data_IF_060565598484
#
_entry.id   IF_060565598484
#
_cell.length_a   1.000
_cell.length_b   1.000
_cell.length_c   1.000
_cell.angle_alpha   90.00
_cell.angle_beta   90.00
_cell.angle_gamma   90.00
#
_symmetry.space_group_name_H-M   'P 1'
#
loop_
_entity.id
_entity.type
_entity.pdbx_description
1 polymer ?
#
# COMPACT_ATOMS: atom_id res chain seq x y z
N UNK A 1 8.65 -10.40 11.76
CA UNK A 1 6.75 -10.70 11.40
C UNK A 1 6.80 -10.54 9.78
N UNK A 2 5.96 -11.35 9.58
CA UNK A 2 5.94 -11.20 7.95
C UNK A 2 4.46 -9.39 7.81
N UNK A 3 4.73 -8.61 7.06
CA UNK A 3 4.36 -7.88 6.70
C UNK A 3 2.26 -7.95 6.60
N UNK A 4 1.37 -7.82 7.58
CA UNK A 4 0.25 -8.37 7.21
C UNK A 4 -0.39 -7.87 6.21
N UNK A 5 -0.22 -7.01 5.20
CA UNK A 5 -0.56 -6.32 3.71
C UNK A 5 0.40 -6.98 2.46
N UNK A 6 1.11 -7.54 2.57
CA UNK A 6 1.63 -8.44 1.90
C UNK A 6 0.72 -9.78 1.49
N UNK A 7 0.67 -9.26 -0.28
CA UNK A 7 -0.16 -10.12 -1.39
C UNK A 7 -1.37 -10.05 -0.96
N UNK A 8 -1.58 -9.16 -0.10
CA UNK A 8 -3.50 -9.29 0.25
C UNK A 8 -4.33 -8.28 -0.48
N UNK A 9 -5.12 -8.57 -1.26
CA UNK A 9 -6.19 -7.97 -1.81
C UNK A 9 -6.69 -6.36 -1.08
N UNK A 10 -6.98 -5.45 -1.41
CA UNK A 10 -7.84 -4.35 -0.78
C UNK A 10 -9.20 -4.07 -1.50
N UNK A 11 -10.33 -4.69 -1.11
CA UNK A 11 -11.43 -4.57 -2.00
C UNK A 11 -12.47 -3.31 -1.18
N UNK A 12 -12.60 -3.76 0.46
CA UNK A 12 -12.86 -3.06 1.26
C UNK A 12 -12.28 -2.26 2.37
N UNK A 13 -12.68 -1.26 2.98
CA UNK A 13 -12.03 -1.05 4.46
C UNK A 13 -12.48 -1.95 5.40
N UNK A 14 -13.33 -2.52 5.44
CA UNK A 14 -13.61 -3.63 6.42
C UNK A 14 -12.61 -4.45 6.47
N UNK A 15 -11.98 -4.70 5.37
CA UNK A 15 -10.83 -5.62 5.54
C UNK A 15 -9.80 -5.35 6.20
N UNK A 16 -9.59 -4.08 6.58
CA UNK A 16 -8.43 -3.41 6.68
C UNK A 16 -8.49 -3.43 8.94
N UNK A 17 -7.88 -3.72 9.20
CA UNK A 17 -7.64 -3.39 11.34
C UNK A 17 -6.90 -2.15 11.40
N UNK A 18 -7.21 -1.43 12.58
CA UNK A 18 -7.16 -0.52 12.94
C UNK A 18 -5.35 -0.29 12.88
N UNK A 19 -4.56 -1.39 13.42
CA UNK A 19 -3.08 -1.38 13.46
C UNK A 19 -2.23 -1.47 11.84
N UNK A 20 -3.54 -1.84 10.73
CA UNK A 20 -3.53 -1.80 9.05
C UNK A 20 -3.19 -0.48 8.42
N UNK A 21 -4.30 0.12 9.32
CA UNK A 21 -4.54 1.49 9.25
C UNK A 21 -3.49 2.78 9.26
N UNK A 22 -2.88 2.30 11.17
CA UNK A 22 -1.71 2.79 11.07
C UNK A 22 -0.67 2.44 10.27
N UNK A 23 -0.38 1.28 10.18
CA UNK A 23 0.71 1.16 9.66
C UNK A 23 0.71 1.70 8.04
N UNK A 24 -0.26 1.98 7.25
CA UNK A 24 -0.01 2.76 6.02
C UNK A 24 -0.10 4.08 6.24
N UNK A 25 -0.60 4.64 7.94
CA UNK A 25 -0.75 6.10 7.69
C UNK A 25 1.39 6.26 7.96
N UNK A 26 1.51 5.69 8.93
CA UNK A 26 3.06 5.76 9.00
C UNK A 26 3.83 5.42 7.78
N UNK A 27 3.82 4.35 7.49
CA UNK A 27 4.54 4.21 6.01
C UNK A 27 4.05 5.38 5.06
N UNK A 28 2.95 6.16 4.55
CA UNK A 28 3.45 7.37 4.19
C UNK A 28 3.61 8.22 4.32
N UNK A 29 3.34 8.64 5.61
CA UNK A 29 4.28 9.66 6.50
C UNK A 29 5.85 9.36 6.20
N UNK A 30 6.31 8.27 6.08
CA UNK A 30 8.17 7.95 5.87
C UNK A 30 8.23 8.41 4.33
N UNK A 31 7.48 8.09 3.47
CA UNK A 31 7.53 8.44 1.94
C UNK A 31 7.44 9.00 1.58
N UNK A 32 6.62 10.08 2.18
CA UNK A 32 6.32 11.71 1.86
C UNK A 32 7.91 12.66 2.75
N UNK A 33 8.33 12.02 3.41
CA UNK A 33 9.29 12.59 4.47
C UNK A 33 10.64 12.30 3.73
N UNK A 34 10.80 10.53 2.78
CA UNK A 34 12.23 10.66 2.56
C UNK A 34 11.78 9.73 1.19
N UNK A 35 11.22 10.17 0.36
CA UNK A 35 11.00 9.98 -1.30
C UNK A 35 11.60 8.46 -1.86
N UNK A 36 11.30 7.04 -1.85
CA UNK A 36 11.69 5.93 -2.55
C UNK A 36 11.71 5.77 -4.05
N UNK A 37 11.95 6.32 -4.58
CA UNK A 37 11.37 6.21 -6.08
C UNK A 37 11.46 5.00 -6.55
N UNK A 38 12.70 3.99 -6.46
CA UNK A 38 13.21 3.07 -6.40
C UNK A 38 12.37 1.59 -5.75
N UNK A 39 11.56 2.13 -5.18
CA UNK A 39 11.05 1.04 -3.81
C UNK A 39 10.20 -0.26 -4.96
N UNK A 40 9.70 0.07 -6.17
CA UNK A 40 8.76 -0.89 -6.71
C UNK A 40 9.34 -1.55 -8.16
N UNK A 41 11.14 -0.85 -8.04
CA UNK A 41 11.72 -1.49 -8.65
C UNK A 41 11.70 -3.01 -9.91
N UNK A 42 11.45 -3.19 -10.42
CA UNK A 42 11.23 -4.47 -11.41
C UNK A 42 9.60 -5.26 -11.29
N UNK A 43 8.85 -4.57 -10.59
CA UNK A 43 7.66 -4.33 -10.50
C UNK A 43 6.60 -3.91 -11.36
N UNK A 44 6.00 -4.77 -12.14
CA UNK A 44 4.61 -4.14 -13.31
C UNK A 44 3.44 -3.74 -12.51
N UNK A 45 2.77 -2.96 -12.46
CA UNK A 45 1.32 -2.48 -11.92
C UNK A 45 0.81 -2.28 -13.39
N UNK A 46 -0.71 -2.98 -13.09
CA UNK A 46 -1.40 -3.05 -14.10
C UNK A 46 -2.70 -1.81 -13.45
N UNK A 47 -3.27 -1.27 -14.28
CA UNK A 47 -4.73 -0.20 -14.35
C UNK A 47 -5.44 -0.47 -14.96
N UNK A 48 -6.61 -0.94 -14.27
CA UNK A 48 -8.11 -0.95 -15.40
C UNK A 48 -8.79 0.08 -14.53
N UNK A 49 -9.21 0.56 -15.86
CA UNK A 49 -10.78 1.84 -15.37
C UNK A 49 -11.69 1.59 -16.49
N UNK A 50 -13.25 1.78 -15.89
CA UNK A 50 -13.81 1.74 -16.70
C UNK A 50 -14.52 3.12 -16.95
N UNK A 51 -14.77 3.99 -15.93
CA UNK A 51 -14.70 4.94 -16.02
C UNK A 51 -13.99 6.14 -15.48
N UNK A 52 -13.95 7.46 -16.06
CA UNK A 52 -12.52 8.50 -15.70
C UNK A 52 -12.67 8.96 -14.28
#
# INVERSE_FOLDING_TARGET
MANPLYQKHIISINDLSRDDLNLVLATAAKLKANPQPELLKHKVIASCFFEA
#
